data_IF_755319040671
#
_entry.id   IF_755319040671
#
_cell.length_a   1.000
_cell.length_b   1.000
_cell.length_c   1.000
_cell.angle_alpha   90.00
_cell.angle_beta   90.00
_cell.angle_gamma   90.00
#
_symmetry.space_group_name_H-M   'P 1'
#
loop_
_entity.id
_entity.type
_entity.pdbx_description
1 polymer ?
#
# COMPACT_ATOMS: atom_id res chain seq x y z
N UNK A 1 8.43 28.07 22.21
CA UNK A 1 8.57 27.89 20.70
C UNK A 1 10.18 27.85 20.14
N UNK A 2 10.00 26.84 19.51
CA UNK A 2 11.82 26.79 18.99
C UNK A 2 11.88 27.41 17.80
N UNK A 3 13.04 28.04 17.91
CA UNK A 3 13.88 29.58 17.16
C UNK A 3 13.18 29.16 16.05
N UNK A 4 12.95 29.67 15.04
CA UNK A 4 12.80 29.87 13.33
C UNK A 4 13.97 29.74 12.68
N UNK A 5 14.37 29.33 12.03
CA UNK A 5 14.90 27.95 11.40
C UNK A 5 14.11 28.31 9.92
N UNK A 6 15.54 28.53 8.85
CA UNK A 6 15.70 28.29 7.23
C UNK A 6 15.29 26.80 6.85
N UNK A 7 14.32 26.10 5.81
CA UNK A 7 14.48 24.27 5.96
C UNK A 7 14.30 24.70 4.00
N UNK A 8 15.00 23.67 3.40
CA UNK A 8 15.10 23.57 2.31
C UNK A 8 13.98 22.15 2.30
N UNK A 9 13.20 21.61 1.76
CA UNK A 9 12.39 20.71 1.61
C UNK A 9 12.68 20.14 -0.13
N UNK A 10 13.16 18.91 -0.41
CA UNK A 10 13.32 18.87 -1.72
C UNK A 10 12.41 17.31 -2.13
N UNK A 11 11.44 18.03 -3.21
CA UNK A 11 10.58 17.07 -3.14
C UNK A 11 8.86 17.88 -3.23
N UNK A 12 7.96 18.12 -4.06
CA UNK A 12 6.26 18.64 -3.66
C UNK A 12 5.08 17.61 -3.78
N UNK A 13 5.92 16.24 -3.03
CA UNK A 13 5.08 15.12 -3.05
C UNK A 13 4.64 15.10 -1.64
N UNK A 14 3.48 13.93 -1.69
CA UNK A 14 2.64 13.87 -0.06
C UNK A 14 3.60 14.33 1.43
N UNK A 15 4.53 13.34 1.18
CA UNK A 15 5.56 13.22 2.58
C UNK A 15 6.26 14.59 2.45
N UNK A 16 6.66 15.00 1.43
CA UNK A 16 7.07 16.79 1.04
C UNK A 16 6.31 17.87 1.60
N UNK A 17 5.19 17.87 0.75
CA UNK A 17 4.36 18.54 1.25
C UNK A 17 3.90 18.81 2.90
N UNK A 18 3.16 17.43 3.18
CA UNK A 18 3.15 17.74 4.50
C UNK A 18 3.97 17.84 5.82
N UNK A 19 5.25 17.74 5.65
CA UNK A 19 6.79 18.05 5.95
C UNK A 19 6.47 19.74 6.06
N UNK A 20 6.60 20.26 4.96
CA UNK A 20 6.78 21.66 4.42
C UNK A 20 5.59 22.02 5.36
N UNK A 21 4.00 21.86 5.44
CA UNK A 21 3.19 22.52 6.30
C UNK A 21 3.37 22.01 7.66
N UNK A 22 3.52 21.20 8.46
CA UNK A 22 4.18 20.83 9.83
C UNK A 22 5.22 22.07 10.09
N UNK A 23 6.15 22.26 9.17
CA UNK A 23 7.35 23.36 9.64
C UNK A 23 7.26 24.60 9.77
N UNK A 24 5.71 25.02 8.21
CA UNK A 24 5.21 26.17 8.77
C UNK A 24 4.65 26.66 9.97
N UNK A 25 3.12 25.67 10.17
CA UNK A 25 3.05 25.64 11.51
C UNK A 25 3.45 26.02 12.40
N UNK A 26 4.46 25.26 12.93
CA UNK A 26 5.73 25.64 13.70
C UNK A 26 6.38 27.11 13.65
N UNK A 27 6.43 27.92 12.64
CA UNK A 27 6.99 29.11 12.65
C UNK A 27 8.00 28.72 12.04
N UNK A 28 8.34 28.22 11.17
CA UNK A 28 9.85 27.54 10.81
C UNK A 28 9.56 28.82 8.43
N UNK A 29 11.10 29.26 8.23
CA UNK A 29 10.87 29.56 7.08
C UNK A 29 11.12 28.51 5.96
N UNK A 30 10.15 28.15 5.47
CA UNK A 30 9.94 26.80 4.30
C UNK A 30 10.23 26.80 2.66
N UNK A 31 10.93 26.59 1.97
CA UNK A 31 11.29 26.50 0.38
C UNK A 31 11.27 24.78 0.35
N UNK A 32 9.82 25.24 -0.53
CA UNK A 32 9.93 23.55 -1.46
C UNK A 32 10.35 23.67 -2.52
N UNK A 33 11.16 22.68 -3.45
CA UNK A 33 11.82 22.55 -4.45
C UNK A 33 11.44 21.02 -4.74
N UNK A 34 11.05 21.33 -6.03
CA UNK A 34 10.16 20.29 -6.52
C UNK A 34 10.56 20.11 -7.83
N UNK A 35 10.99 19.15 -8.67
CA UNK A 35 12.00 18.65 -9.75
C UNK A 35 10.43 18.44 -11.09
N UNK A 36 9.25 18.53 -10.44
CA UNK A 36 8.27 18.39 -12.08
C UNK A 36 7.73 19.72 -11.88
N UNK A 37 7.03 19.82 -13.48
CA UNK A 37 5.78 21.62 -13.03
C UNK A 37 4.36 21.19 -12.58
N UNK A 38 4.39 20.42 -11.52
CA UNK A 38 3.38 19.83 -10.22
C UNK A 38 3.91 19.51 -9.23
N UNK A 39 2.93 19.71 -8.44
CA UNK A 39 2.94 19.26 -6.77
C UNK A 39 2.32 18.03 -6.99
N UNK A 40 2.41 17.30 -6.22
CA UNK A 40 1.84 15.41 -5.80
C UNK A 40 2.13 14.35 -5.49
N UNK A 41 3.47 14.54 -6.87
CA UNK A 41 4.27 13.29 -6.78
C UNK A 41 3.56 11.95 -7.04
N UNK A 42 3.56 10.78 -6.42
CA UNK A 42 2.82 9.75 -7.05
C UNK A 42 1.25 9.84 -7.00
N UNK A 43 0.80 10.78 -6.36
CA UNK A 43 -0.41 11.31 -6.50
C UNK A 43 -0.78 12.14 -8.17
N UNK A 44 -1.52 11.87 -8.28
CA UNK A 44 -2.25 12.97 -9.95
C UNK A 44 -3.25 12.89 -10.30
N UNK A 45 -4.66 14.00 -10.17
CA UNK A 45 -5.65 13.96 -10.85
C UNK A 45 -5.60 15.08 -12.02
N UNK A 46 -6.31 13.87 -12.81
CA UNK A 46 -6.27 15.04 -14.38
C UNK A 46 -7.85 15.17 -14.36
N UNK A 47 -8.12 16.50 -15.00
CA UNK A 47 -9.01 16.97 -15.76
C UNK A 47 -9.54 16.97 -17.17
N UNK A 48 -8.47 17.41 -17.71
CA UNK A 48 -8.07 17.41 -19.14
C UNK A 48 -7.95 16.53 -19.49
N UNK A 49 -8.07 15.23 -20.35
CA UNK A 49 -8.85 16.17 -21.78
C UNK A 49 -10.56 15.68 -21.44
N UNK A 50 -10.56 15.37 -19.90
CA UNK A 50 -11.89 14.57 -20.01
C UNK A 50 -12.97 15.74 -20.19
N UNK A 51 -14.65 15.17 -20.14
CA UNK A 51 -15.75 16.22 -19.95
C UNK A 51 -15.96 17.41 -19.04
N UNK A 52 -16.47 18.16 -18.76
CA UNK A 52 -16.74 19.22 -17.87
C UNK A 52 -17.46 18.20 -17.09
N UNK A 53 -16.67 18.47 -15.67
CA UNK A 53 -17.02 17.75 -14.11
C UNK A 53 -16.84 16.50 -13.59
N UNK A 54 -15.59 16.21 -14.98
CA UNK A 54 -15.21 14.54 -14.65
C UNK A 54 -14.05 15.11 -14.07
N UNK A 55 -12.93 13.97 -13.82
CA UNK A 55 -11.43 13.94 -13.33
C UNK A 55 -11.44 12.37 -13.01
N UNK A 56 -9.91 12.34 -13.54
CA UNK A 56 -9.57 10.84 -12.95
C UNK A 56 -7.91 10.74 -11.80
N UNK A 57 -8.10 10.16 -11.07
CA UNK A 57 -6.53 10.21 -10.33
C UNK A 57 -5.71 9.31 -11.19
N UNK A 58 -4.83 9.22 -11.38
CA UNK A 58 -3.58 8.51 -12.50
C UNK A 58 -2.64 8.00 -12.09
N UNK A 59 -2.95 8.41 -10.73
CA UNK A 59 -1.48 8.15 -9.45
C UNK A 59 -2.13 7.15 -8.21
N UNK A 60 -1.54 7.26 -7.32
CA UNK A 60 -1.80 6.85 -5.95
C UNK A 60 -3.54 7.28 -5.73
N UNK A 61 -4.35 6.26 -5.44
CA UNK A 61 -5.71 7.15 -5.13
C UNK A 61 -6.68 6.31 -4.14
N UNK A 62 -6.07 5.36 -3.49
CA UNK A 62 -6.91 4.71 -2.37
C UNK A 62 -6.25 4.86 -1.35
N UNK A 63 -6.66 4.60 0.15
CA UNK A 63 -6.51 4.52 1.09
C UNK A 63 -6.92 3.70 1.78
N UNK A 64 -6.26 2.90 3.37
CA UNK A 64 -7.78 1.90 3.92
C UNK A 64 -7.98 2.92 5.28
N UNK A 65 -9.18 2.50 5.82
CA UNK A 65 -9.79 2.32 7.27
C UNK A 65 -9.83 0.82 7.55
N UNK A 66 -8.71 0.47 8.35
CA UNK A 66 -7.86 1.42 9.42
C UNK A 66 -6.78 1.47 8.89
N UNK A 67 -5.67 1.96 9.73
CA UNK A 67 -3.93 1.97 9.22
C UNK A 67 -3.21 2.84 8.55
N UNK A 68 -4.20 4.21 8.04
CA UNK A 68 -3.74 5.63 7.48
C UNK A 68 -4.48 7.03 7.99
N UNK A 69 -4.00 6.51 9.62
CA UNK A 69 -4.52 7.64 10.47
C UNK A 69 -4.08 9.35 10.09
N UNK A 70 -2.65 9.27 9.98
CA UNK A 70 -2.14 10.76 9.31
C UNK A 70 -2.91 11.30 8.23
N UNK A 71 -2.98 10.48 7.30
CA UNK A 71 -4.11 10.22 5.98
C UNK A 71 -5.80 11.64 6.25
N UNK A 72 -5.97 10.52 7.48
CA UNK A 72 -7.73 10.98 8.22
C UNK A 72 -7.30 12.21 9.13
N UNK A 73 -6.31 12.53 9.35
CA UNK A 73 -6.11 13.69 10.55
C UNK A 73 -6.21 15.13 9.15
N UNK A 74 -5.31 14.52 8.10
CA UNK A 74 -5.29 15.54 7.01
C UNK A 74 -6.52 15.59 6.67
N UNK A 75 -7.17 14.80 5.69
CA UNK A 75 -8.69 14.35 5.22
C UNK A 75 -9.69 15.91 6.46
N UNK A 76 -9.77 15.07 7.70
CA UNK A 76 -10.35 16.36 8.58
C UNK A 76 -10.14 17.65 8.61
N UNK A 77 -8.78 17.41 8.64
CA UNK A 77 -8.17 18.82 8.65
C UNK A 77 -8.29 20.17 7.45
N UNK A 78 -8.39 19.75 6.18
CA UNK A 78 -8.34 20.28 5.05
C UNK A 78 -10.22 19.84 4.82
N UNK A 79 -11.01 19.67 5.89
CA UNK A 79 -12.37 18.87 5.13
C UNK A 79 -12.59 18.16 3.56
N UNK A 80 -11.91 17.52 3.38
CA UNK A 80 -11.72 16.70 2.19
C UNK A 80 -13.12 15.51 2.03
N UNK A 81 -13.95 15.90 0.71
CA UNK A 81 -14.68 14.93 0.77
C UNK A 81 -13.85 13.13 0.60
N UNK A 82 -14.47 12.25 1.56
CA UNK A 82 -13.79 10.89 1.05
C UNK A 82 -14.71 9.98 0.17
N UNK A 83 -14.73 9.24 -0.59
CA UNK A 83 -15.42 8.93 -1.40
C UNK A 83 -15.26 6.77 -1.05
N UNK A 84 -16.53 6.21 -1.01
CA UNK A 84 -15.93 4.66 -0.90
C UNK A 84 -16.03 3.91 -2.12
N UNK A 85 -14.66 3.08 -1.64
CA UNK A 85 -14.23 2.50 -3.12
C UNK A 85 -15.19 0.95 -2.97
N UNK A 86 -16.02 1.10 -4.43
CA UNK A 86 -17.06 0.02 -4.13
C UNK A 86 -16.24 -0.96 -5.80
N UNK A 87 -15.56 -0.60 -6.01
CA UNK A 87 -15.06 -1.57 -7.53
C UNK A 87 -14.28 -2.26 -6.87
N UNK A 88 -13.53 -2.87 -6.19
CA UNK A 88 -13.20 -4.46 -5.57
C UNK A 88 -14.23 -5.23 -4.97
N UNK A 89 -16.03 -4.59 -4.87
CA UNK A 89 -16.63 -6.13 -4.59
C UNK A 89 -17.23 -6.49 -6.48
N UNK A 90 -17.04 -8.06 -5.70
CA UNK A 90 -17.11 -9.12 -6.69
C UNK A 90 -16.16 -8.76 -8.20
N UNK A 91 -14.89 -9.32 -7.59
CA UNK A 91 -13.59 -8.73 -8.59
C UNK A 91 -13.68 -9.95 -9.68
N UNK A 92 -13.70 -10.09 -10.93
CA UNK A 92 -12.49 -11.40 -11.39
C UNK A 92 -11.27 -11.24 -11.62
N UNK A 93 -10.84 -11.96 -11.19
CA UNK A 93 -8.91 -11.87 -11.97
C UNK A 93 -8.76 -12.74 -13.17
N UNK A 94 -7.94 -12.30 -14.12
CA UNK A 94 -7.69 -12.93 -15.05
C UNK A 94 -6.53 -13.62 -14.61
N UNK A 95 -6.25 -15.12 -14.23
CA UNK A 95 -4.92 -16.53 -13.61
C UNK A 95 -4.64 -16.95 -15.03
N UNK A 96 -4.18 -16.92 -15.37
CA UNK A 96 -3.27 -17.81 -16.60
C UNK A 96 -4.33 -18.41 -17.91
N UNK A 97 -4.57 -16.80 -18.42
CA UNK A 97 -6.01 -16.39 -19.42
C UNK A 97 -6.93 -16.58 -19.06
N UNK A 98 -7.70 -17.40 -17.71
CA UNK A 98 -9.16 -17.69 -17.40
C UNK A 98 -9.55 -16.71 -16.96
N UNK A 99 -10.63 -15.71 -16.67
CA UNK A 99 -11.61 -15.29 -15.75
C UNK A 99 -12.31 -16.03 -14.23
N UNK A 100 -11.58 -15.68 -12.84
CA UNK A 100 -12.38 -16.48 -11.92
C UNK A 100 -12.86 -15.78 -11.09
N UNK A 101 -13.77 -16.22 -10.72
CA UNK A 101 -14.04 -15.27 -9.54
C UNK A 101 -13.84 -15.33 -8.20
N UNK A 102 -13.64 -14.89 -6.89
CA UNK A 102 -12.84 -15.13 -5.91
C UNK A 102 -13.78 -16.28 -5.24
N UNK A 103 -14.72 -16.89 -5.24
CA UNK A 103 -15.44 -18.47 -4.76
C UNK A 103 -14.55 -19.64 -5.45
N UNK A 104 -14.41 -18.91 -6.80
CA UNK A 104 -13.41 -20.02 -8.00
C UNK A 104 -12.14 -20.20 -7.42
N UNK A 105 -11.40 -19.17 -6.88
CA UNK A 105 -9.99 -18.78 -6.39
C UNK A 105 -9.89 -20.04 -5.21
N UNK A 106 -11.23 -19.68 -4.28
CA UNK A 106 -10.49 -19.78 -2.80
C UNK A 106 -10.89 -21.47 -3.09
N UNK A 107 -11.77 -21.72 -3.63
CA UNK A 107 -12.00 -23.27 -4.12
C UNK A 107 -10.26 -24.23 -4.27
N UNK A 108 -10.35 -25.57 -3.15
CA UNK A 108 -9.52 -25.90 -3.13
C UNK A 108 -8.82 -26.74 -3.98
N UNK A 109 -9.98 -27.51 -5.02
CA UNK A 109 -9.18 -28.26 -6.30
C UNK A 109 -8.65 -27.04 -7.15
N UNK A 110 -9.43 -25.72 -7.60
CA UNK A 110 -8.47 -24.73 -8.27
C UNK A 110 -7.01 -24.68 -7.49
N UNK A 111 -7.20 -24.45 -5.91
CA UNK A 111 -5.97 -24.36 -5.65
C UNK A 111 -4.87 -25.44 -6.11
N UNK A 112 -5.26 -26.71 -5.75
CA UNK A 112 -4.69 -27.70 -6.70
C UNK A 112 -3.93 -27.47 -7.73
N UNK A 113 -4.70 -27.46 -8.79
CA UNK A 113 -4.62 -27.10 -10.33
C UNK A 113 -3.69 -26.37 -10.38
N UNK A 114 -3.48 -24.85 -9.66
CA UNK A 114 -2.44 -24.32 -9.42
C UNK A 114 -1.37 -24.43 -9.27
N UNK A 115 -0.78 -25.72 -8.78
CA UNK A 115 0.15 -25.95 -7.91
C UNK A 115 0.31 -25.84 -6.85
N UNK A 116 -0.38 -25.31 -5.90
CA UNK A 116 0.06 -24.93 -4.26
C UNK A 116 0.07 -26.59 -3.80
N UNK A 117 1.19 -26.69 -2.75
CA UNK A 117 0.84 -28.09 -2.02
C UNK A 117 0.09 -28.33 -0.63
N UNK A 118 -0.28 -29.54 -0.02
CA UNK A 118 -1.55 -29.50 0.56
C UNK A 118 -1.22 -28.62 2.01
N UNK A 119 0.07 -28.05 2.27
CA UNK A 119 0.22 -27.31 3.36
C UNK A 119 -0.25 -26.31 3.61
N UNK A 120 -0.22 -25.10 1.93
CA UNK A 120 -0.90 -24.17 1.47
C UNK A 120 -2.16 -24.24 1.13
N UNK A 121 -2.49 -25.43 0.79
CA UNK A 121 -4.14 -25.42 0.30
C UNK A 121 -4.96 -25.49 1.51
N UNK A 122 -4.65 -26.89 2.45
CA UNK A 122 -5.23 -26.51 3.76
C UNK A 122 -4.73 -25.27 4.56
N UNK A 123 -3.93 -24.49 4.78
CA UNK A 123 -3.81 -22.88 5.27
C UNK A 123 -5.20 -22.40 4.64
N UNK A 124 -4.77 -22.02 3.42
CA UNK A 124 -5.88 -21.31 2.88
C UNK A 124 -7.29 -21.52 2.98
N UNK A 125 -7.72 -22.47 2.63
CA UNK A 125 -8.91 -23.17 3.14
C UNK A 125 -9.55 -22.49 4.69
N UNK A 126 -8.37 -22.67 5.43
CA UNK A 126 -8.61 -22.25 7.24
C UNK A 126 -9.03 -20.74 6.97
N UNK A 127 -7.90 -20.07 6.72
CA UNK A 127 -7.51 -18.57 7.08
C UNK A 127 -8.17 -17.76 6.12
N UNK A 128 -8.54 -18.25 4.52
CA UNK A 128 -9.25 -17.89 3.05
C UNK A 128 -7.58 -17.23 2.21
N UNK A 129 -7.73 -17.33 1.12
CA UNK A 129 -6.89 -17.59 0.27
C UNK A 129 -5.73 -16.63 -0.13
N UNK A 130 -6.38 -15.31 0.01
CA UNK A 130 -5.60 -14.26 0.49
C UNK A 130 -4.58 -13.95 1.57
N UNK A 131 -4.79 -14.73 2.58
CA UNK A 131 -3.79 -14.95 3.52
C UNK A 131 -2.31 -15.73 3.26
N UNK A 132 -2.16 -16.56 2.25
CA UNK A 132 -1.18 -17.18 1.88
C UNK A 132 -0.47 -16.65 2.70
N UNK A 133 0.31 -15.41 2.26
CA UNK A 133 1.61 -14.72 2.59
C UNK A 133 1.75 -15.30 4.31
N UNK A 134 0.72 -14.93 4.94
CA UNK A 134 0.78 -15.53 6.56
C UNK A 134 1.64 -16.86 6.93
N UNK A 135 1.56 -17.36 6.21
CA UNK A 135 1.89 -18.77 6.44
C UNK A 135 3.30 -18.92 6.70
N UNK A 136 3.93 -18.37 5.77
CA UNK A 136 5.30 -18.17 5.38
C UNK A 136 5.62 -16.97 6.61
N UNK A 137 5.11 -16.08 6.98
CA UNK A 137 5.91 -14.36 7.22
C UNK A 137 5.34 -14.09 8.65
N UNK A 138 3.89 -14.80 8.71
CA UNK A 138 3.00 -14.58 9.87
C UNK A 138 4.02 -14.90 11.47
N UNK A 139 4.75 -15.97 11.34
CA UNK A 139 5.42 -16.18 12.55
C UNK A 139 6.98 -15.44 12.94
N UNK A 140 7.54 -14.93 11.76
CA UNK A 140 8.71 -14.43 11.90
C UNK A 140 8.57 -12.76 12.24
N UNK A 141 7.33 -12.59 11.68
CA UNK A 141 6.61 -11.03 11.59
C UNK A 141 6.31 -10.53 13.48
N UNK A 142 5.70 -11.80 14.17
CA UNK A 142 5.45 -11.48 15.82
C UNK A 142 6.59 -10.74 16.36
N UNK A 143 8.05 -10.73 15.81
CA UNK A 143 9.69 -10.52 16.55
C UNK A 143 9.19 -8.62 16.09
N UNK A 144 8.54 -8.25 15.78
CA UNK A 144 8.95 -7.02 15.50
C UNK A 144 7.33 -6.50 16.67
N UNK A 145 8.01 -5.10 16.85
CA UNK A 145 7.30 -4.09 18.36
C UNK A 145 7.20 -3.08 17.27
N UNK A 146 8.16 -2.59 16.81
CA UNK A 146 8.15 -1.28 16.13
C UNK A 146 8.02 -0.77 14.58
N UNK A 147 7.15 -0.70 14.18
CA UNK A 147 7.03 -0.49 12.76
C UNK A 147 8.44 0.14 12.39
N UNK A 148 9.34 1.38 12.49
CA UNK A 148 10.17 2.23 12.18
C UNK A 148 11.59 1.38 12.37
N UNK A 149 11.16 0.01 13.09
CA UNK A 149 12.56 -0.46 13.21
C UNK A 149 12.85 -1.68 12.98
N UNK A 150 13.12 -1.97 11.39
CA UNK A 150 13.18 -3.39 10.30
C UNK A 150 14.62 -4.02 11.39
N UNK A 151 15.92 -3.47 11.77
CA UNK A 151 16.90 -4.12 12.27
C UNK A 151 16.89 -4.65 13.75
N UNK A 152 17.64 -5.24 14.50
CA UNK A 152 17.66 -5.32 15.74
C UNK A 152 16.68 -6.43 16.72
N UNK A 153 16.24 -7.46 15.68
CA UNK A 153 15.21 -8.39 16.04
C UNK A 153 15.24 -9.57 15.85
N UNK A 154 16.61 -9.81 15.46
CA UNK A 154 17.55 -11.13 15.27
C UNK A 154 17.11 -11.63 13.96
N UNK A 155 16.56 -11.03 12.85
CA UNK A 155 16.97 -11.45 11.85
C UNK A 155 17.49 -10.50 10.91
N UNK A 156 18.04 -9.83 11.27
CA UNK A 156 19.00 -8.71 10.25
C UNK A 156 19.52 -9.82 9.05
N UNK A 157 20.15 -10.46 9.30
CA UNK A 157 20.74 -11.65 8.26
C UNK A 157 20.28 -12.30 6.80
N UNK A 158 18.48 -11.83 7.23
CA UNK A 158 17.70 -12.20 6.33
C UNK A 158 17.35 -10.95 5.22
N UNK A 159 18.17 -9.72 5.66
CA UNK A 159 18.14 -8.77 4.71
C UNK A 159 19.30 -9.09 3.48
N UNK A 160 19.96 -10.14 3.35
CA UNK A 160 21.11 -10.06 3.03
C UNK A 160 20.53 -11.57 1.87
N UNK A 161 19.46 -12.12 2.27
CA UNK A 161 18.23 -13.10 1.59
C UNK A 161 17.52 -12.95 0.51
N UNK A 162 17.63 -12.95 -0.41
CA UNK A 162 16.80 -13.13 -1.81
C UNK A 162 15.78 -14.11 -0.87
N UNK A 163 14.16 -13.25 -1.04
CA UNK A 163 13.20 -13.60 -0.62
C UNK A 163 12.47 -14.93 -1.25
N UNK A 164 12.95 -15.13 -2.76
CA UNK A 164 12.37 -16.20 -3.25
C UNK A 164 13.55 -17.50 -2.46
N UNK A 165 14.80 -17.63 -2.56
CA UNK A 165 15.55 -18.77 -1.89
C UNK A 165 15.17 -18.96 -0.82
N UNK A 166 14.76 -17.56 0.24
CA UNK A 166 14.29 -18.19 1.41
C UNK A 166 12.71 -18.49 1.88
N UNK A 167 11.84 -18.23 0.78
CA UNK A 167 10.28 -18.92 0.71
C UNK A 167 10.60 -20.58 -0.06
N UNK A 168 12.02 -20.67 -0.65
CA UNK A 168 11.95 -21.78 -1.51
C UNK A 168 12.33 -22.94 -0.26
N UNK A 169 13.67 -22.64 0.81
CA UNK A 169 14.15 -23.18 1.98
C UNK A 169 12.54 -23.30 3.34
N UNK A 170 12.00 -22.22 2.77
CA UNK A 170 10.19 -22.57 4.23
C UNK A 170 9.80 -23.40 3.36
N UNK A 171 10.08 -24.15 2.27
CA UNK A 171 9.06 -25.49 1.62
C UNK A 171 7.83 -24.60 0.53
N UNK A 172 7.93 -23.62 0.32
CA UNK A 172 6.89 -22.82 -0.49
C UNK A 172 6.87 -23.40 -1.81
N UNK A 173 5.86 -23.62 -2.47
CA UNK A 173 5.76 -24.34 -3.45
C UNK A 173 5.93 -22.86 -5.04
N UNK A 174 6.56 -23.14 -6.29
CA UNK A 174 6.79 -21.93 -6.98
C UNK A 174 5.84 -21.27 -7.21
N UNK A 175 4.24 -21.37 -7.33
CA UNK A 175 2.98 -20.75 -7.00
C UNK A 175 3.25 -20.06 -5.99
N UNK A 176 3.08 -20.27 -5.10
CA UNK A 176 3.36 -19.83 -3.39
C UNK A 176 4.56 -18.82 -3.55
N UNK A 177 5.12 -18.90 -4.15
CA UNK A 177 6.43 -18.09 -4.13
C UNK A 177 6.15 -16.87 -5.60
N UNK A 178 5.42 -17.23 -6.31
CA UNK A 178 4.94 -16.30 -7.40
C UNK A 178 4.09 -14.85 -6.73
N UNK A 179 2.95 -15.81 -6.15
CA UNK A 179 2.02 -15.02 -5.21
C UNK A 179 2.41 -14.15 -4.07
N UNK A 180 3.81 -14.97 -3.33
CA UNK A 180 4.02 -13.84 -1.88
C UNK A 180 5.23 -12.93 -2.61
N UNK A 181 5.67 -12.62 -3.89
CA UNK A 181 6.22 -12.12 -4.53
C UNK A 181 7.66 -12.20 -4.73
N UNK A 182 8.21 -13.61 -4.64
CA UNK A 182 9.29 -14.50 -4.09
C UNK A 182 9.78 -15.37 -5.94
N UNK A 183 9.32 -15.28 -6.99
CA UNK A 183 9.64 -16.12 -8.43
C UNK A 183 10.94 -16.16 -8.45
N UNK A 184 11.62 -15.08 -8.30
CA UNK A 184 13.03 -15.31 -8.71
C UNK A 184 13.86 -15.81 -7.42
N UNK A 185 14.62 -16.95 -7.98
CA UNK A 185 15.71 -17.60 -7.20
C UNK A 185 17.17 -17.34 -7.89
N UNK A 186 17.69 -17.13 -6.52
CA UNK A 186 19.57 -16.80 -7.26
C UNK A 186 20.17 -18.10 -7.34
N UNK A 187 21.14 -18.10 -8.20
CA UNK A 187 21.97 -19.29 -8.62
C UNK A 187 23.10 -18.69 -9.14
N UNK A 188 24.28 -19.76 -9.55
CA UNK A 188 25.82 -19.41 -9.88
C UNK A 188 25.16 -18.48 -11.58
N UNK A 189 24.83 -18.78 -12.03
CA UNK A 189 24.36 -17.42 -13.69
C UNK A 189 23.79 -16.70 -13.30
N UNK A 190 22.85 -16.45 -11.98
CA UNK A 190 22.25 -15.22 -11.95
C UNK A 190 22.14 -15.34 -9.92
N UNK A 191 23.22 -14.47 -9.53
CA UNK A 191 23.68 -14.53 -8.21
C UNK A 191 22.73 -13.42 -7.77
N UNK A 192 22.68 -13.02 -6.48
CA UNK A 192 21.26 -12.23 -5.75
C UNK A 192 22.21 -10.46 -6.44
N UNK A 193 21.55 -9.68 -5.90
CA UNK A 193 21.85 -8.37 -6.25
C UNK A 193 20.90 -7.30 -5.68
N UNK A 194 21.22 -6.01 -4.99
CA UNK A 194 20.65 -4.86 -4.89
C UNK A 194 19.51 -4.77 -4.91
N UNK A 195 18.56 -5.25 -6.53
CA UNK A 195 17.58 -5.10 -6.97
C UNK A 195 16.65 -6.34 -7.10
N UNK A 196 17.07 -7.01 -5.51
CA UNK A 196 16.41 -8.45 -5.44
C UNK A 196 15.71 -8.04 -4.21
N UNK A 197 14.54 -8.45 -3.99
CA UNK A 197 13.69 -7.97 -2.86
C UNK A 197 14.08 -9.65 -1.82
N UNK A 198 14.47 -8.22 -0.46
CA UNK A 198 14.92 -8.44 0.39
C UNK A 198 14.37 -9.83 1.49
N UNK A 199 14.27 -10.84 1.98
CA UNK A 199 13.47 -11.45 2.84
C UNK A 199 13.25 -11.10 3.68
N UNK A 200 14.02 -9.74 4.71
CA UNK A 200 13.50 -9.60 5.72
C UNK A 200 13.11 -7.90 5.05
N UNK A 201 12.91 -7.60 4.34
CA UNK A 201 11.88 -6.76 3.96
C UNK A 201 10.70 -6.82 3.86
N UNK A 202 10.13 -8.33 3.42
CA UNK A 202 8.93 -9.14 3.15
C UNK A 202 8.12 -8.56 4.29
N UNK A 203 8.97 -9.49 5.33
CA UNK A 203 8.47 -9.93 6.77
C UNK A 203 8.32 -9.01 7.98
N UNK A 204 9.10 -7.67 7.88
CA UNK A 204 8.66 -6.28 8.28
C UNK A 204 7.76 -6.01 7.74
N UNK A 205 7.53 -5.99 6.17
CA UNK A 205 6.47 -5.41 5.91
C UNK A 205 4.96 -5.97 6.42
N UNK A 206 5.03 -7.34 6.34
CA UNK A 206 3.71 -8.01 6.46
C UNK A 206 3.54 -7.38 8.25
N UNK A 207 4.52 -7.58 9.24
CA UNK A 207 3.71 -6.93 10.35
C UNK A 207 3.79 -5.60 10.86
N UNK A 208 3.84 -4.85 9.41
CA UNK A 208 3.32 -3.15 9.39
C UNK A 208 1.52 -3.33 9.54
N UNK A 209 1.55 -4.39 8.48
CA UNK A 209 0.11 -4.31 7.73
C UNK A 209 -0.41 -4.99 8.84
N UNK A 210 -0.02 -5.93 10.08
CA UNK A 210 -0.47 -6.26 11.30
C UNK A 210 -0.59 -5.49 12.02
N UNK A 211 0.35 -4.56 12.53
CA UNK A 211 0.26 -3.48 13.48
C UNK A 211 -0.30 -2.65 13.28
N UNK A 212 -1.00 -2.33 12.13
CA UNK A 212 -1.53 -1.22 11.34
C UNK A 212 -3.24 -1.83 11.16
N UNK A 213 -3.22 -2.99 11.43
CA UNK A 213 -4.39 -3.25 10.93
C UNK A 213 -5.25 -3.50 9.38
N UNK A 214 -3.98 -3.21 8.70
CA UNK A 214 -4.32 -2.82 6.94
C UNK A 214 -4.84 -4.44 7.06
N UNK A 215 -5.98 -4.12 5.94
CA UNK A 215 -7.18 -5.33 5.41
C UNK A 215 -5.78 -5.61 4.05
N UNK A 216 -5.81 -6.62 4.55
CA UNK A 216 -4.95 -7.83 3.34
C UNK A 216 -5.46 -7.46 2.47
N UNK A 217 -7.25 -7.57 2.17
CA UNK A 217 -8.38 -7.40 1.02
C UNK A 217 -9.07 -6.53 1.79
N UNK A 218 -9.60 -5.80 1.24
CA UNK A 218 -11.40 -4.56 1.41
C UNK A 218 -12.30 -5.33 1.96
N UNK A 219 -12.30 -5.47 3.52
CA UNK A 219 -13.41 -6.56 4.02
C UNK A 219 -14.75 -5.66 3.34
N UNK A 220 -15.75 -7.04 3.17
CA UNK A 220 -17.28 -6.50 2.43
C UNK A 220 -17.90 -5.99 3.65
N UNK A 221 -17.48 -4.18 3.46
CA UNK A 221 -18.44 -3.67 4.42
C UNK A 221 -20.12 -4.05 4.21
N UNK A 222 -20.51 -4.39 5.49
CA UNK A 222 -22.05 -5.06 5.78
C UNK A 222 -23.38 -3.72 5.74
N UNK A 223 -22.39 -2.59 6.09
CA UNK A 223 -23.23 -1.08 5.58
C UNK A 223 -22.20 -0.07 5.23
N UNK A 224 -23.45 0.34 4.23
CA UNK A 224 -22.62 1.48 3.60
C UNK A 224 -22.51 2.58 4.57
N UNK A 225 -21.35 3.40 4.06
CA UNK A 225 -21.39 4.63 4.81
C UNK A 225 -22.17 5.70 4.23
N UNK A 226 -23.21 6.14 4.95
CA UNK A 226 -24.22 6.81 4.85
C UNK A 226 -23.21 8.24 4.62
N UNK A 227 -22.81 8.77 3.44
CA UNK A 227 -22.87 10.15 3.38
C UNK A 227 -23.65 11.05 3.87
N UNK A 228 -23.12 12.14 4.85
CA UNK A 228 -23.92 13.19 5.43
C UNK A 228 -24.64 14.30 4.07
N UNK A 229 -25.62 14.32 4.32
CA UNK A 229 -26.59 15.47 3.36
C UNK A 229 -25.56 16.07 2.33
N UNK A 230 -25.64 15.44 1.13
CA UNK A 230 -25.52 16.40 0.02
C UNK A 230 -26.83 17.50 -0.11
N UNK A 231 -26.06 18.87 0.46
CA UNK A 231 -26.45 19.91 -0.08
C UNK A 231 -26.71 20.08 -1.47
N UNK A 232 -28.20 19.95 -2.48
CA UNK A 232 -28.38 20.29 -3.63
C UNK A 232 -27.78 21.81 -3.33
N UNK A 233 -26.61 22.13 -4.30
CA UNK A 233 -26.23 23.30 -4.42
C UNK A 233 -25.33 23.11 -5.84
N UNK A 234 -25.55 24.43 -6.82
CA UNK A 234 -24.68 24.02 -7.83
C UNK A 234 -23.23 24.62 -6.84
N UNK A 235 -22.39 23.36 -7.86
CA UNK A 235 -20.99 22.96 -8.10
C UNK A 235 -20.61 24.37 -8.02
N UNK A 236 -20.09 24.94 -7.01
CA UNK A 236 -19.22 26.57 -6.94
C UNK A 236 -17.89 25.45 -6.91
N UNK A 237 -17.34 26.32 -7.52
CA UNK A 237 -15.69 25.87 -7.71
C UNK A 237 -15.18 26.87 -6.24
N UNK A 238 -14.58 25.47 -5.33
CA UNK A 238 -14.34 26.11 -3.71
C UNK A 238 -12.32 26.31 -3.88
N UNK A 239 -11.87 27.37 -3.98
CA UNK A 239 -10.89 28.07 -3.36
C UNK A 239 -9.57 27.31 -4.32
N UNK A 240 -9.25 28.18 -5.05
CA UNK A 240 -7.79 27.99 -5.36
C UNK A 240 -6.99 28.32 -3.71
N UNK A 241 -5.85 27.69 -3.38
CA UNK A 241 -5.32 28.25 -2.36
C UNK A 241 -3.87 28.49 -3.55
N UNK A 242 -3.32 30.01 -3.62
CA UNK A 242 -2.36 30.77 -4.05
C UNK A 242 -1.64 30.08 -3.36
N UNK A 243 -0.67 28.92 -4.32
CA UNK A 243 0.84 28.89 -4.46
C UNK A 243 1.57 30.22 -4.95
N UNK A 244 1.79 30.74 -4.27
CA UNK A 244 2.69 31.74 -4.75
C UNK A 244 4.08 31.16 -4.93
N UNK A 245 4.43 30.85 -6.61
CA UNK A 245 5.96 30.82 -7.05
C UNK A 245 6.08 32.17 -7.52
N UNK A 246 7.40 32.40 -6.60
CA UNK A 246 8.48 33.00 -7.18
C UNK A 246 9.43 32.96 -7.84
#
# INVERSE_FOLDING_TARGET
MPAKKKVVVIGGGIGGLSCAYDLMERGHDVTVLEAARRTGGHVKTIYDPLPDGLYADVGAEQFTDPGYDTYREWVRKFDLPVLTYERRRKMYSNVRGKWRTEEELADAKTQREFGFNEREVAYMQEHGWKNLSRLFFGPMAEKFKDEYQPFGVGLDELDHVVLGDWLAEQGASETARGFCGGSRLSSKEKPATESDVSALYRIWQESIVKMRGLPVFIPVLEKPVTLPGRRSGPIGCVGRLPVIFK
#
